data_IF_200009080135
#
_entry.id   IF_200009080135
#
_cell.length_a   1.000
_cell.length_b   1.000
_cell.length_c   1.000
_cell.angle_alpha   90.00
_cell.angle_beta   90.00
_cell.angle_gamma   90.00
#
_symmetry.space_group_name_H-M   'P 1'
#
loop_
_entity.id
_entity.type
_entity.pdbx_description
1 polymer ?
#
# COMPACT_ATOMS: atom_id res chain seq x y z
N UNK A 1 -5.24 -3.42 -9.20
CA UNK A 1 -4.98 -2.66 -8.10
C UNK A 1 -3.90 -2.84 -7.55
N UNK A 2 -3.21 -2.43 -7.05
CA UNK A 2 -1.55 -3.57 -6.31
C UNK A 2 -1.16 -2.21 -4.96
N UNK A 3 -1.20 -3.06 -3.71
CA UNK A 3 -1.03 -2.53 -2.44
C UNK A 3 -0.03 -1.30 -2.46
N UNK A 4 0.00 0.01 -2.00
CA UNK A 4 0.41 0.70 -1.53
C UNK A 4 1.66 0.14 -0.69
N UNK A 5 3.00 0.45 -1.09
CA UNK A 5 4.42 0.00 -0.20
C UNK A 5 4.46 0.45 1.32
N UNK A 6 4.12 1.79 0.90
CA UNK A 6 4.68 2.74 2.37
C UNK A 6 6.03 3.32 2.39
N UNK A 7 7.06 4.13 1.01
CA UNK A 7 8.06 3.97 0.78
C UNK A 7 8.59 5.13 2.19
N UNK A 8 9.56 4.80 2.64
CA UNK A 8 10.58 5.56 3.85
C UNK A 8 11.05 6.49 2.99
N UNK A 9 11.34 6.56 1.40
CA UNK A 9 11.19 7.54 0.76
C UNK A 9 10.52 8.00 -0.34
N UNK A 10 9.05 8.29 0.06
CA UNK A 10 8.39 8.48 -0.86
C UNK A 10 8.08 9.62 -1.99
N UNK A 11 8.60 9.30 -3.15
CA UNK A 11 8.51 10.46 -4.25
C UNK A 11 7.10 10.98 -5.05
N UNK A 12 6.52 10.12 -4.28
CA UNK A 12 5.00 10.55 -4.50
C UNK A 12 4.58 12.09 -2.82
N UNK A 13 4.92 12.12 -2.07
CA UNK A 13 4.56 12.70 -1.25
C UNK A 13 5.56 14.18 -1.79
N UNK A 14 6.81 13.70 -2.14
CA UNK A 14 7.53 15.19 -2.44
C UNK A 14 7.48 15.87 -3.61
N UNK A 15 6.62 15.09 -4.94
CA UNK A 15 6.18 15.63 -6.01
C UNK A 15 4.48 16.06 -5.53
N UNK A 16 4.40 16.20 -4.37
CA UNK A 16 2.63 16.97 -4.27
C UNK A 16 2.96 18.53 -3.52
N UNK A 17 2.86 18.99 -4.62
CA UNK A 17 2.70 21.02 -4.28
C UNK A 17 2.12 21.10 -3.38
N UNK A 18 0.60 20.10 -3.27
CA UNK A 18 -0.27 20.84 -1.97
C UNK A 18 -0.62 20.47 -0.64
N UNK A 19 0.63 19.76 -0.64
CA UNK A 19 0.58 18.87 0.42
C UNK A 19 -0.48 18.06 0.84
N UNK A 20 -1.04 17.54 -0.02
CA UNK A 20 -2.47 16.76 0.15
C UNK A 20 -1.81 15.51 0.35
N UNK A 21 -0.64 14.93 -0.26
CA UNK A 21 -0.25 13.83 -0.09
C UNK A 21 0.84 13.80 1.32
N UNK A 22 0.66 13.67 2.45
CA UNK A 22 1.51 13.53 3.41
C UNK A 22 2.04 12.58 4.08
N UNK A 23 3.12 12.75 4.94
CA UNK A 23 3.50 11.64 5.98
C UNK A 23 2.64 12.09 7.05
N UNK A 24 2.08 11.00 8.04
CA UNK A 24 1.01 11.38 8.91
C UNK A 24 1.61 10.76 10.52
N UNK A 25 2.19 11.19 11.20
CA UNK A 25 3.07 10.88 12.24
C UNK A 25 2.15 10.30 12.88
N UNK A 26 1.21 11.19 12.87
CA UNK A 26 -0.12 10.51 14.23
C UNK A 26 -0.91 8.97 13.99
N UNK A 27 -0.33 8.55 12.51
CA UNK A 27 -1.23 7.13 12.31
C UNK A 27 -0.18 6.17 12.14
N UNK A 28 1.54 6.20 12.67
CA UNK A 28 2.58 5.88 12.70
C UNK A 28 3.27 5.70 11.40
N UNK A 29 3.09 7.23 10.68
CA UNK A 29 4.13 7.35 9.48
C UNK A 29 3.32 7.02 8.78
N UNK A 30 2.12 6.43 8.29
CA UNK A 30 1.43 6.30 7.22
C UNK A 30 1.50 7.57 6.33
N UNK A 31 1.75 7.18 4.74
CA UNK A 31 1.93 8.07 3.82
C UNK A 31 0.06 8.05 3.41
N UNK A 32 -0.55 9.40 3.31
CA UNK A 32 -1.94 9.09 3.43
C UNK A 32 -2.20 10.17 2.42
N UNK A 33 -3.60 10.85 1.69
CA UNK A 33 -4.11 11.63 0.92
C UNK A 33 -5.54 12.31 1.98
N UNK A 34 -5.05 13.75 1.70
CA UNK A 34 -5.98 14.40 2.51
C UNK A 34 -6.87 14.57 1.03
N UNK A 35 -7.82 14.35 1.23
CA UNK A 35 -8.80 14.52 -0.48
C UNK A 35 -9.13 15.70 0.01
N UNK A 36 -9.84 16.58 0.95
CA UNK A 36 -9.77 18.29 0.81
C UNK A 36 -8.84 18.84 0.28
N UNK A 37 -7.43 19.00 0.24
CA UNK A 37 -6.62 19.81 0.10
C UNK A 37 -5.91 19.56 -1.62
N UNK A 38 -6.35 17.78 -1.70
CA UNK A 38 -6.13 16.90 -3.20
C UNK A 38 -6.47 18.02 -4.50
N UNK A 39 -5.85 18.70 -5.49
CA UNK A 39 -6.29 19.53 -6.72
C UNK A 39 -6.52 18.60 -7.59
N UNK A 40 -6.43 17.33 -7.78
CA UNK A 40 -6.07 16.17 -8.51
C UNK A 40 -5.07 16.78 -9.86
N UNK A 41 -4.21 17.31 -9.60
CA UNK A 41 -3.14 17.39 -10.34
C UNK A 41 -2.28 15.76 -10.96
N UNK A 42 -2.34 14.99 -10.50
CA UNK A 42 -1.77 13.56 -10.66
C UNK A 42 -0.58 13.23 -10.10
N UNK A 43 0.32 14.50 -10.23
CA UNK A 43 1.42 14.24 -9.98
C UNK A 43 2.40 13.14 -8.94
N UNK A 44 1.51 13.01 -7.87
CA UNK A 44 1.66 11.50 -7.13
C UNK A 44 1.43 10.28 -8.16
N UNK A 45 0.62 10.38 -9.12
CA UNK A 45 0.58 9.24 -9.79
C UNK A 45 1.70 8.86 -11.08
N UNK A 46 2.24 10.05 -11.19
CA UNK A 46 2.99 10.03 -11.83
C UNK A 46 4.44 9.32 -11.38
N UNK A 47 4.80 9.58 -10.17
CA UNK A 47 6.09 10.02 -9.31
C UNK A 47 6.35 8.51 -8.90
N UNK A 48 5.26 7.41 -8.97
CA UNK A 48 5.24 6.40 -7.93
C UNK A 48 5.76 5.40 -8.76
N UNK A 49 7.11 5.38 -8.26
CA UNK A 49 7.99 4.07 -9.15
C UNK A 49 7.77 2.72 -9.42
N UNK A 50 6.63 2.62 -9.05
CA UNK A 50 6.36 0.89 -9.27
C UNK A 50 5.07 1.33 -10.48
N UNK A 51 5.19 0.21 -11.23
CA UNK A 51 4.00 -0.36 -12.22
C UNK A 51 3.29 -1.49 -12.19
N UNK A 52 2.33 -1.01 -11.90
CA UNK A 52 1.19 -0.23 -11.82
C UNK A 52 1.28 0.81 -10.76
N UNK A 53 1.06 2.01 -10.68
CA UNK A 53 1.31 3.14 -9.98
C UNK A 53 -0.05 2.88 -8.42
N UNK A 54 0.70 2.97 -7.40
CA UNK A 54 0.66 2.28 -6.00
C UNK A 54 -0.59 3.99 -5.71
N UNK A 55 -0.07 5.18 -5.95
CA UNK A 55 -1.42 6.13 -5.99
C UNK A 55 -2.27 6.55 -7.41
N UNK A 56 -3.68 6.28 -7.44
CA UNK A 56 -4.27 5.84 -8.61
C UNK A 56 -4.95 7.60 -8.71
N UNK A 57 -5.92 7.04 -9.62
CA UNK A 57 -6.87 8.89 -9.60
C UNK A 57 -8.12 8.12 -10.00
N UNK A 58 -9.02 8.74 -9.12
CA UNK A 58 -10.24 8.58 -8.89
C UNK A 58 -10.85 9.90 -10.48
N UNK A 59 -11.37 9.40 -11.33
CA UNK A 59 -12.36 10.58 -12.71
C UNK A 59 -13.64 10.79 -12.12
N UNK A 60 -14.41 10.44 -11.23
CA UNK A 60 -15.27 10.14 -10.50
C UNK A 60 -15.04 11.95 -9.71
N UNK A 61 -14.57 11.66 -8.59
CA UNK A 61 -14.19 12.98 -7.67
C UNK A 61 -13.00 13.69 -8.00
N UNK A 62 -12.51 13.64 -9.27
CA UNK A 62 -11.45 14.35 -9.62
C UNK A 62 -10.50 14.30 -8.34
N UNK A 63 -9.75 12.97 -7.64
CA UNK A 63 -9.18 13.40 -6.71
C UNK A 63 -7.87 11.92 -6.77
N UNK A 64 -7.08 11.68 -6.08
CA UNK A 64 -6.29 10.97 -5.96
C UNK A 64 -6.40 10.20 -4.73
N UNK A 65 -6.32 8.33 -5.12
CA UNK A 65 -6.32 7.50 -4.02
C UNK A 65 -5.46 7.36 -3.83
N UNK A 66 -5.11 6.59 -2.74
CA UNK A 66 -4.34 5.33 -2.46
C UNK A 66 -4.70 4.71 -1.10
N UNK A 67 -3.85 3.47 -1.24
CA UNK A 67 -3.91 2.61 0.44
C UNK A 67 -3.17 3.70 1.17
N UNK A 68 -4.13 3.51 2.81
CA UNK A 68 -3.68 4.17 4.06
C UNK A 68 -3.44 3.28 4.99
N UNK A 69 -3.52 1.80 4.62
CA UNK A 69 -3.75 0.74 5.65
C UNK A 69 -4.82 0.75 6.52
N UNK A 70 -5.49 0.90 5.61
CA UNK A 70 -6.91 1.25 6.21
C UNK A 70 -7.24 1.89 7.17
N UNK A 71 -6.62 2.80 7.42
CA UNK A 71 -6.68 4.15 8.74
C UNK A 71 -8.29 4.47 8.84
N UNK A 72 -8.46 5.03 7.73
CA UNK A 72 -9.64 5.36 7.42
C UNK A 72 -10.46 4.79 6.30
N UNK A 73 -11.03 2.99 6.83
CA UNK A 73 -11.40 2.32 5.75
C UNK A 73 -13.03 2.60 6.16
N UNK A 74 -14.13 2.62 4.82
CA UNK A 74 -15.24 2.93 5.09
C UNK A 74 -16.12 1.79 5.29
N UNK A 75 -17.23 1.88 5.92
CA UNK A 75 -17.80 0.72 6.23
C UNK A 75 -16.60 -0.77 6.69
N UNK A 76 -15.93 -0.12 7.52
CA UNK A 76 -14.98 -1.43 7.89
C UNK A 76 -15.10 -0.99 9.89
N UNK A 77 -15.72 -1.80 10.25
CA UNK A 77 -15.75 -1.52 12.05
C UNK A 77 -14.49 -2.41 13.15
N UNK A 78 -13.33 -2.87 12.37
CA UNK A 78 -11.78 -2.82 12.49
C UNK A 78 -10.96 -1.75 12.42
N UNK A 79 -10.83 -1.92 13.86
CA UNK A 79 -8.92 -0.49 13.79
C UNK A 79 -8.32 -0.91 12.98
N UNK A 80 -7.96 0.06 11.86
CA UNK A 80 -6.73 -0.18 10.71
C UNK A 80 -5.46 0.35 10.87
N UNK A 81 -5.03 0.53 10.41
CA UNK A 81 -3.33 1.28 10.69
C UNK A 81 -2.36 0.47 11.48
N UNK A 82 -0.86 0.81 11.17
CA UNK A 82 0.05 0.05 11.50
C UNK A 82 0.19 -0.66 12.69
N UNK A 83 -0.72 -0.46 13.92
CA UNK A 83 -1.22 -0.82 14.80
C UNK A 83 -2.45 -2.10 14.96
N UNK A 84 -2.78 -1.82 13.57
CA UNK A 84 -4.70 -2.41 13.42
C UNK A 84 -4.48 -3.95 12.37
N UNK A 85 -5.59 -4.30 11.92
CA UNK A 85 -5.92 -5.20 10.61
C UNK A 85 -5.91 -4.23 9.74
N UNK A 86 -5.47 -5.03 8.54
CA UNK A 86 -5.35 -4.70 7.13
C UNK A 86 -6.75 -5.64 6.19
N UNK A 87 -7.54 -5.18 5.92
CA UNK A 87 -8.61 -5.88 4.82
C UNK A 87 -8.57 -6.82 4.42
N UNK A 88 -7.86 -6.57 3.81
CA UNK A 88 -7.51 -7.72 2.09
C UNK A 88 -6.20 -8.61 3.20
N UNK A 89 -5.80 -8.50 4.43
CA UNK A 89 -5.11 -9.88 4.91
C UNK A 89 -6.06 -10.56 5.73
N UNK A 90 -6.72 -9.94 6.49
CA UNK A 90 -8.26 -10.63 6.88
C UNK A 90 -9.33 -11.37 5.70
N UNK A 91 -8.90 -10.71 5.16
CA UNK A 91 -10.05 -11.67 3.95
C UNK A 91 -9.25 -12.41 3.40
N UNK A 92 -8.44 -12.52 3.14
CA UNK A 92 -7.15 -13.58 2.39
C UNK A 92 -7.46 -14.93 2.97
N UNK A 93 -7.92 -16.14 1.99
CA UNK A 93 -8.33 -17.64 2.45
C UNK A 93 -7.29 -17.94 2.58
N UNK A 94 -6.32 -17.81 2.07
CA UNK A 94 -5.41 -18.54 1.79
C UNK A 94 -3.94 -18.19 2.68
N UNK A 95 -4.51 -17.11 3.24
CA UNK A 95 -3.07 -16.64 4.45
C UNK A 95 -2.18 -16.27 3.40
N UNK A 96 -1.96 -15.92 2.18
CA UNK A 96 -1.00 -15.68 1.37
C UNK A 96 -0.76 -14.26 1.45
N UNK A 97 -1.36 -13.35 2.13
CA UNK A 97 -1.27 -11.81 2.30
C UNK A 97 -0.44 -11.48 4.01
N UNK A 98 0.55 -10.74 4.45
CA UNK A 98 0.97 -10.62 5.48
C UNK A 98 1.00 -8.86 5.86
N UNK A 99 0.96 -8.39 6.85
CA UNK A 99 1.28 -7.59 7.26
C UNK A 99 2.69 -7.16 7.98
N UNK A 100 3.81 -6.34 7.90
CA UNK A 100 4.87 -6.47 8.19
C UNK A 100 5.48 -4.68 8.88
N UNK A 101 5.63 -4.46 10.24
CA UNK A 101 6.41 -3.78 10.52
C UNK A 101 8.13 -3.23 10.03
N UNK A 102 8.75 -4.43 9.78
CA UNK A 102 9.87 -4.02 9.10
C UNK A 102 9.94 -3.91 7.98
N UNK A 103 10.11 -2.60 7.30
CA UNK A 103 10.54 -2.29 5.78
C UNK A 103 10.94 -3.30 5.46
N UNK A 104 10.86 -4.07 4.52
CA UNK A 104 11.32 -4.68 3.40
C UNK A 104 12.16 -3.75 1.75
N UNK A 105 13.24 -4.53 1.63
CA UNK A 105 13.94 -4.01 0.92
C UNK A 105 12.86 -3.46 -0.44
N UNK A 106 12.91 -2.02 -0.87
CA UNK A 106 12.33 -1.25 -1.58
C UNK A 106 12.27 -1.09 -2.99
N UNK A 107 13.41 -1.73 -3.28
CA UNK A 107 13.72 -2.10 -4.88
C UNK A 107 12.93 -2.76 -5.68
N UNK A 108 12.15 -2.25 -6.44
CA UNK A 108 10.22 -3.10 -7.37
C UNK A 108 10.06 -3.92 -6.65
N UNK A 109 9.49 -5.15 -6.77
CA UNK A 109 8.93 -5.89 -5.90
C UNK A 109 9.44 -7.00 -5.01
N UNK A 110 10.94 -7.08 -5.09
CA UNK A 110 11.78 -8.23 -4.27
C UNK A 110 11.73 -8.72 -3.59
N UNK A 111 11.36 -7.44 -2.38
CA UNK A 111 11.43 -7.05 -0.97
C UNK A 111 10.02 -7.59 -0.52
N UNK A 112 8.96 -7.60 -1.40
CA UNK A 112 7.25 -8.08 -1.29
C UNK A 112 6.73 -8.77 -1.76
N UNK A 113 7.74 -9.94 -2.37
CA UNK A 113 7.12 -11.04 -3.17
C UNK A 113 7.99 -12.28 -2.63
N UNK A 114 7.65 -12.86 -1.79
CA UNK A 114 8.52 -14.18 -1.52
C UNK A 114 7.72 -14.81 -1.10
N UNK A 115 8.46 -16.30 -1.72
CA UNK A 115 8.59 -17.49 -2.22
C UNK A 115 7.77 -18.46 -0.66
N UNK A 116 6.72 -18.89 -1.15
CA UNK A 116 6.11 -19.63 0.24
C UNK A 116 6.46 -20.95 0.00
N UNK A 117 6.85 -21.74 -0.97
CA UNK A 117 6.64 -23.13 -1.67
C UNK A 117 7.71 -23.27 -0.51
N UNK A 118 7.57 -24.28 0.23
CA UNK A 118 8.56 -24.68 0.91
C UNK A 118 8.36 -26.45 0.79
N UNK A 119 9.10 -27.40 1.14
CA UNK A 119 8.96 -28.50 1.31
C UNK A 119 7.79 -29.07 1.38
N UNK A 120 6.71 -28.44 2.17
CA UNK A 120 4.91 -29.13 2.01
C UNK A 120 4.72 -29.71 0.55
N UNK A 121 5.24 -28.47 -0.72
CA UNK A 121 4.55 -28.46 -2.12
C UNK A 121 5.69 -28.94 -2.51
N UNK A 122 7.00 -29.92 -2.59
CA UNK A 122 7.97 -30.42 -3.29
C UNK A 122 7.34 -32.07 -2.46
N UNK A 123 6.73 -31.93 -1.32
CA UNK A 123 6.06 -33.52 -1.02
C UNK A 123 4.63 -33.79 -1.89
N UNK A 124 3.88 -32.66 -2.02
CA UNK A 124 2.99 -32.63 -3.36
C UNK A 124 3.35 -32.88 -4.62
N UNK A 125 4.69 -33.38 -5.22
CA UNK A 125 4.93 -33.08 -6.56
C UNK A 125 4.96 -31.84 -6.68
N UNK A 126 4.75 -30.72 -6.32
CA UNK A 126 5.33 -29.33 -6.65
C UNK A 126 6.47 -28.70 -7.18
N UNK A 127 6.80 -28.00 -7.85
CA UNK A 127 8.04 -27.42 -7.69
C UNK A 127 8.47 -26.09 -6.68
N UNK A 128 9.19 -25.94 -6.56
CA UNK A 128 10.00 -24.79 -4.88
C UNK A 128 10.45 -23.83 -5.77
N UNK A 129 10.02 -23.57 -7.01
CA UNK A 129 11.02 -22.63 -7.76
C UNK A 129 10.11 -21.56 -8.45
#
# INVERSE_FOLDING_TARGET
MAQCRQCVEPPCVDACREKALQVDPRNGNIRMIDVKKCIGCKSCVQACPYEPSRALWNPEKRRALKCDLCSNAPFWNVKGGVGGKQACVEVCPLQAIQFTKKIPEQKRDTGYKVNLRGESWKKLGYSKD
#
